data_IF_970004099567
#
_entry.id   IF_970004099567
#
_cell.length_a   1.000
_cell.length_b   1.000
_cell.length_c   1.000
_cell.angle_alpha   90.00
_cell.angle_beta   90.00
_cell.angle_gamma   90.00
#
_symmetry.space_group_name_H-M   'P 1'
#
loop_
_entity.id
_entity.type
_entity.pdbx_description
1 polymer ?
#
# COMPACT_ATOMS: atom_id res chain seq x y z
N UNK A 1 13.06 21.05 29.87
CA UNK A 1 12.02 20.85 29.62
C UNK A 1 11.89 19.68 28.76
N UNK A 2 11.00 18.85 28.97
CA UNK A 2 10.85 17.53 28.19
C UNK A 2 9.85 17.30 27.60
N UNK A 3 9.77 17.13 26.64
CA UNK A 3 8.35 17.37 25.60
C UNK A 3 8.34 15.62 25.73
N UNK A 4 6.54 15.24 25.83
CA UNK A 4 6.21 14.04 25.90
C UNK A 4 5.51 13.77 24.07
N UNK A 5 6.02 12.85 23.57
CA UNK A 5 5.46 12.76 22.14
C UNK A 5 4.54 11.75 22.65
N UNK A 6 3.28 12.35 22.44
CA UNK A 6 2.00 11.59 22.32
C UNK A 6 2.02 10.05 21.44
N UNK A 7 2.57 9.45 21.58
CA UNK A 7 2.33 7.88 21.41
C UNK A 7 0.89 7.35 20.82
N UNK A 8 0.63 7.22 19.76
CA UNK A 8 -0.56 6.88 18.78
C UNK A 8 -1.26 5.24 19.81
N UNK A 9 -2.01 5.26 20.54
CA UNK A 9 -2.66 4.03 20.74
C UNK A 9 -3.29 3.21 19.19
N UNK A 10 -2.33 2.85 18.53
CA UNK A 10 -2.94 2.12 17.24
C UNK A 10 -3.29 0.57 17.79
N UNK A 11 -4.94 0.35 17.81
CA UNK A 11 -5.41 -0.64 18.52
C UNK A 11 -5.15 -2.10 17.24
N UNK A 12 -3.89 -2.58 17.42
CA UNK A 12 -3.65 -3.88 16.37
C UNK A 12 -4.13 -4.51 17.20
N UNK A 13 -5.75 -5.15 16.97
CA UNK A 13 -6.47 -6.16 16.76
C UNK A 13 -5.63 -7.61 15.03
N UNK A 14 -4.58 -8.08 15.78
CA UNK A 14 -3.90 -8.83 15.14
C UNK A 14 -5.33 -10.08 15.08
N UNK A 15 -5.28 -10.38 14.06
CA UNK A 15 -6.08 -12.01 13.84
C UNK A 15 -4.78 -12.99 14.45
N UNK A 16 -5.12 -13.10 15.51
CA UNK A 16 -3.88 -14.68 15.92
C UNK A 16 -4.17 -15.65 15.23
N UNK A 17 -3.26 -15.96 14.15
CA UNK A 17 -3.59 -17.27 13.38
C UNK A 17 -2.45 -18.39 14.05
N UNK A 18 -2.46 -18.24 15.39
CA UNK A 18 -2.10 -19.46 16.58
C UNK A 18 -2.88 -20.41 16.21
N UNK A 19 -3.35 -20.88 15.39
CA UNK A 19 -3.81 -22.27 15.42
C UNK A 19 -2.60 -23.23 16.02
N UNK A 20 -2.59 -23.59 17.18
CA UNK A 20 -1.76 -24.37 17.70
C UNK A 20 -1.96 -25.60 16.71
N UNK A 21 -1.14 -26.57 16.52
CA UNK A 21 -1.06 -28.07 15.64
C UNK A 21 -1.96 -28.73 16.31
N UNK A 22 -2.89 -28.66 15.68
CA UNK A 22 -3.86 -29.59 16.42
C UNK A 22 -3.09 -30.92 15.98
N UNK A 23 -2.67 -31.65 16.60
CA UNK A 23 -2.00 -33.19 16.75
C UNK A 23 -3.21 -34.01 16.09
N UNK A 24 -3.15 -34.36 14.73
CA UNK A 24 -4.48 -34.99 14.60
C UNK A 24 -4.92 -36.20 15.73
N UNK A 25 -6.09 -35.74 15.91
CA UNK A 25 -6.85 -36.79 16.71
C UNK A 25 -6.06 -38.35 16.88
N UNK A 26 -5.33 -38.69 17.57
CA UNK A 26 -4.44 -40.04 17.11
C UNK A 26 -5.95 -41.09 17.26
N UNK A 27 -6.27 -41.57 16.23
CA UNK A 27 -6.90 -42.77 15.99
C UNK A 27 -6.58 -43.97 17.21
N UNK A 28 -7.10 -43.68 18.20
CA UNK A 28 -7.03 -44.61 19.06
C UNK A 28 -7.33 -45.98 18.18
N UNK A 29 -6.50 -46.91 17.55
CA UNK A 29 -6.63 -48.39 17.37
C UNK A 29 -6.66 -48.43 18.69
N UNK A 30 -7.80 -49.76 18.83
CA UNK A 30 -8.27 -50.41 19.96
C UNK A 30 -7.43 -51.63 20.36
N UNK A 31 -6.58 -50.98 21.49
CA UNK A 31 -5.50 -51.88 21.98
C UNK A 31 -6.38 -53.15 22.02
N UNK A 32 -5.33 -54.15 21.32
CA UNK A 32 -5.77 -55.89 21.32
C UNK A 32 -5.27 -56.28 22.74
N UNK A 33 -6.17 -56.23 23.80
CA UNK A 33 -6.14 -56.91 24.96
C UNK A 33 -5.27 -58.07 24.82
N UNK A 34 -4.57 -58.05 25.59
CA UNK A 34 -3.18 -59.06 25.69
C UNK A 34 -3.72 -60.47 25.93
N UNK A 35 -3.72 -61.06 24.41
CA UNK A 35 -3.65 -62.75 24.09
C UNK A 35 -2.07 -62.95 24.22
N UNK A 36 -1.44 -63.86 25.14
CA UNK A 36 -0.15 -64.27 24.42
C UNK A 36 -0.18 -65.03 23.78
N UNK A 37 0.22 -63.78 22.53
CA UNK A 37 1.32 -64.22 21.38
C UNK A 37 2.25 -64.63 22.14
N UNK A 38 2.87 -65.82 21.63
CA UNK A 38 4.02 -66.73 21.98
C UNK A 38 4.98 -65.87 21.18
N UNK A 39 6.01 -65.60 21.30
CA UNK A 39 7.04 -65.31 20.15
C UNK A 39 7.90 -66.61 19.87
N UNK A 40 6.28 -66.79 18.46
CA UNK A 40 7.28 -67.37 17.36
C UNK A 40 8.77 -66.83 16.76
N UNK A 41 9.46 -67.11 17.35
CA UNK A 41 10.45 -66.88 16.44
C UNK A 41 10.48 -67.68 15.18
N UNK A 42 9.81 -66.93 14.33
CA UNK A 42 9.80 -67.95 13.19
C UNK A 42 11.51 -68.34 12.76
N UNK A 43 11.60 -69.30 12.24
CA UNK A 43 13.25 -69.81 11.52
C UNK A 43 13.09 -68.36 10.69
N UNK A 44 14.54 -67.95 10.41
CA UNK A 44 15.19 -66.94 9.61
C UNK A 44 14.66 -67.72 8.13
N UNK A 45 13.76 -67.73 7.87
CA UNK A 45 13.57 -67.46 6.13
C UNK A 45 13.61 -66.75 5.52
N UNK A 46 14.52 -67.36 4.53
CA UNK A 46 15.24 -65.96 3.58
C UNK A 46 14.42 -65.25 3.03
N UNK A 47 14.11 -63.87 3.40
CA UNK A 47 13.29 -62.76 3.15
C UNK A 47 12.98 -63.09 1.65
N UNK A 48 11.29 -63.43 1.14
CA UNK A 48 10.74 -63.74 0.16
C UNK A 48 11.89 -62.64 -1.14
N UNK A 49 12.33 -63.04 -2.18
CA UNK A 49 13.30 -62.08 -3.38
C UNK A 49 11.69 -61.17 -3.94
N UNK A 50 10.36 -60.99 -3.69
CA UNK A 50 9.49 -60.23 -4.01
C UNK A 50 9.70 -59.17 -3.17
N UNK A 51 10.17 -59.26 -2.05
CA UNK A 51 10.06 -58.18 -0.97
C UNK A 51 10.85 -57.28 -0.98
N UNK A 52 12.51 -57.33 -1.22
CA UNK A 52 13.65 -56.94 -1.41
C UNK A 52 13.68 -55.61 -2.64
N UNK A 53 13.25 -55.94 -3.77
CA UNK A 53 12.75 -54.51 -4.56
C UNK A 53 11.79 -52.99 -3.71
N UNK A 54 10.90 -53.75 -2.75
CA UNK A 54 9.81 -52.58 -2.43
C UNK A 54 10.45 -51.58 -1.62
N UNK A 55 11.26 -51.78 -1.06
CA UNK A 55 12.29 -50.98 0.18
C UNK A 55 13.09 -49.44 -0.86
N UNK A 56 13.37 -50.33 -2.23
CA UNK A 56 14.05 -49.39 -2.37
C UNK A 56 13.17 -48.43 -3.71
N UNK A 57 12.16 -49.16 -4.06
CA UNK A 57 10.78 -48.61 -5.11
C UNK A 57 10.40 -47.32 -4.06
N UNK A 58 10.08 -47.62 -3.04
CA UNK A 58 9.28 -46.51 -1.87
C UNK A 58 10.32 -46.03 -1.88
N UNK A 59 11.33 -45.98 -1.23
CA UNK A 59 12.92 -44.83 -0.60
C UNK A 59 13.04 -43.85 -1.91
N UNK A 60 13.18 -44.40 -3.73
CA UNK A 60 13.21 -43.45 -4.50
C UNK A 60 12.03 -42.66 -4.89
N UNK A 61 10.83 -42.92 -4.27
CA UNK A 61 9.48 -42.30 -4.58
C UNK A 61 9.34 -41.59 -3.65
N UNK A 62 9.79 -41.40 -2.64
CA UNK A 62 10.04 -41.13 -1.16
C UNK A 62 11.11 -39.52 -1.25
N UNK A 63 12.56 -40.13 -2.04
CA UNK A 63 13.47 -38.99 -2.97
C UNK A 63 12.86 -37.89 -3.34
N UNK A 64 11.65 -38.50 -4.55
CA UNK A 64 11.66 -37.92 -5.80
C UNK A 64 10.44 -36.83 -5.34
N UNK A 65 9.76 -36.99 -4.10
CA UNK A 65 8.70 -36.36 -3.66
C UNK A 65 9.47 -35.11 -2.55
N UNK A 66 10.49 -35.47 -1.81
CA UNK A 66 10.60 -34.65 -1.19
C UNK A 66 11.82 -33.55 -2.24
N UNK A 67 12.17 -34.07 -3.21
CA UNK A 67 13.20 -33.10 -4.34
C UNK A 67 12.18 -32.12 -4.55
N UNK A 68 10.89 -32.61 -5.48
CA UNK A 68 10.24 -31.61 -5.61
C UNK A 68 9.38 -30.87 -4.91
N UNK A 69 9.58 -30.71 -3.51
CA UNK A 69 8.90 -30.50 -2.26
C UNK A 69 9.87 -29.25 -1.68
N UNK A 70 11.27 -29.77 -2.09
CA UNK A 70 12.34 -28.62 -2.11
C UNK A 70 12.55 -27.77 -2.70
N UNK A 71 12.50 -28.11 -4.37
CA UNK A 71 12.09 -27.05 -5.17
C UNK A 71 11.04 -25.86 -5.20
N UNK A 72 9.96 -26.64 -4.94
CA UNK A 72 8.63 -25.90 -4.46
C UNK A 72 8.82 -25.02 -3.81
N UNK A 73 9.53 -25.41 -2.33
CA UNK A 73 9.97 -24.53 -1.25
C UNK A 73 10.53 -23.32 -2.21
N UNK A 74 11.36 -23.75 -2.15
CA UNK A 74 12.99 -22.84 -3.34
C UNK A 74 12.21 -22.15 -4.36
N UNK A 75 11.37 -22.21 -4.87
CA UNK A 75 10.89 -21.45 -5.90
C UNK A 75 10.02 -20.60 -5.49
N UNK A 76 9.67 -20.77 -4.42
CA UNK A 76 8.57 -20.01 -3.12
C UNK A 76 9.09 -19.01 -2.46
N UNK A 77 10.12 -19.04 -2.26
CA UNK A 77 11.39 -18.33 -1.69
C UNK A 77 12.05 -17.20 -2.50
N UNK A 78 12.07 -18.07 -3.84
CA UNK A 78 12.73 -16.28 -4.58
C UNK A 78 11.23 -15.73 -5.53
N UNK A 79 10.53 -16.36 -5.64
CA UNK A 79 9.29 -15.39 -5.77
C UNK A 79 8.97 -14.23 -4.75
N UNK A 80 9.10 -14.84 -3.44
CA UNK A 80 8.50 -13.97 -2.33
C UNK A 80 9.72 -12.54 -2.74
N UNK A 81 11.00 -12.94 -2.29
CA UNK A 81 11.73 -12.45 -2.39
C UNK A 81 11.79 -11.60 -3.31
N UNK A 82 11.48 -11.60 -5.28
CA UNK A 82 11.76 -11.00 -5.85
C UNK A 82 9.87 -9.94 -5.93
N UNK A 83 9.02 -10.43 -5.28
CA UNK A 83 7.74 -9.95 -5.35
C UNK A 83 8.05 -8.82 -3.97
N UNK A 84 8.63 -8.67 -3.10
CA UNK A 84 9.32 -7.95 -2.18
C UNK A 84 9.73 -6.95 -2.93
N UNK A 85 11.21 -7.20 -3.93
CA UNK A 85 11.61 -6.37 -4.65
C UNK A 85 11.20 -5.23 -5.35
N UNK A 86 10.25 -6.02 -6.27
CA UNK A 86 8.81 -5.32 -6.93
C UNK A 86 7.97 -3.97 -6.05
N UNK A 87 7.65 -4.48 -5.10
CA UNK A 87 7.14 -3.73 -4.03
C UNK A 87 8.10 -1.98 -3.44
N UNK A 88 9.20 -2.44 -3.72
CA UNK A 88 9.94 -1.08 -2.91
C UNK A 88 10.28 -0.64 -3.91
N UNK A 89 10.56 -1.21 -5.49
CA UNK A 89 10.66 -0.35 -6.73
C UNK A 89 9.55 0.39 -7.12
N UNK A 90 8.59 -0.38 -6.97
CA UNK A 90 7.37 0.30 -7.69
C UNK A 90 6.98 1.61 -6.52
N UNK A 91 6.97 1.10 -5.30
CA UNK A 91 6.67 2.59 -3.84
C UNK A 91 7.95 3.34 -4.20
N UNK A 92 9.08 3.11 -4.38
CA UNK A 92 10.00 3.93 -4.82
C UNK A 92 9.77 4.76 -6.35
N UNK A 93 9.86 4.55 -7.27
CA UNK A 93 8.53 5.16 -8.26
C UNK A 93 7.46 5.74 -8.20
N UNK A 94 6.83 5.71 -7.58
CA UNK A 94 5.34 6.39 -7.18
C UNK A 94 5.83 7.30 -6.34
N UNK A 95 7.22 7.14 -5.07
CA UNK A 95 7.30 8.55 -4.57
C UNK A 95 7.88 9.43 -4.93
N UNK A 96 8.86 9.26 -5.80
CA UNK A 96 9.92 9.75 -6.94
C UNK A 96 8.56 10.70 -7.93
N UNK A 97 7.92 10.10 -8.88
CA UNK A 97 7.08 10.42 -9.57
C UNK A 97 5.91 12.10 -8.37
N UNK A 98 5.73 11.36 -7.44
CA UNK A 98 5.11 12.08 -6.39
C UNK A 98 5.69 13.40 -6.21
N UNK A 99 7.01 13.44 -5.72
CA UNK A 99 7.95 14.35 -5.80
C UNK A 99 7.80 15.47 -6.81
N UNK A 100 8.15 14.78 -7.84
CA UNK A 100 8.39 15.48 -9.03
C UNK A 100 7.51 15.97 -9.89
N UNK A 101 6.44 15.43 -9.34
CA UNK A 101 5.10 15.94 -9.64
C UNK A 101 4.35 17.33 -8.80
N UNK A 102 4.85 17.24 -7.03
CA UNK A 102 4.89 18.11 -6.42
C UNK A 102 5.63 19.38 -7.04
N UNK A 103 7.13 19.17 -7.05
CA UNK A 103 7.59 20.39 -7.22
C UNK A 103 7.65 21.02 -8.50
N UNK A 104 6.58 20.43 -9.62
CA UNK A 104 6.33 21.10 -10.80
C UNK A 104 5.07 21.64 -10.24
N UNK A 105 3.97 21.38 -9.95
CA UNK A 105 3.03 22.28 -9.43
C UNK A 105 3.56 23.49 -8.45
N UNK A 106 4.47 23.17 -8.12
CA UNK A 106 5.07 24.27 -6.72
C UNK A 106 5.53 25.44 -8.07
N UNK A 107 6.49 24.89 -8.55
CA UNK A 107 6.63 26.02 -9.71
C UNK A 107 6.08 26.48 -10.66
N UNK A 108 5.38 25.76 -11.17
CA UNK A 108 4.55 26.60 -11.81
C UNK A 108 3.49 27.55 -11.17
N UNK A 109 3.28 26.87 -10.35
CA UNK A 109 2.22 27.98 -8.89
C UNK A 109 3.25 29.42 -9.20
N UNK A 110 4.36 29.27 -8.68
CA UNK A 110 5.48 30.17 -8.28
C UNK A 110 5.72 31.50 -9.50
N UNK A 111 5.64 30.56 -10.66
CA UNK A 111 5.67 31.29 -11.64
C UNK A 111 4.04 32.14 -12.13
N UNK A 112 3.21 31.30 -12.01
CA UNK A 112 1.89 32.23 -12.18
C UNK A 112 1.36 33.51 -11.13
N UNK A 113 2.24 33.14 -9.86
CA UNK A 113 2.33 34.09 -8.78
C UNK A 113 3.03 35.21 -9.59
N UNK A 114 4.57 35.05 -10.18
CA UNK A 114 5.03 36.19 -10.49
C UNK A 114 5.10 36.74 -11.57
N UNK A 115 4.36 35.86 -12.60
CA UNK A 115 3.69 36.27 -13.78
C UNK A 115 2.02 37.30 -13.59
N UNK A 116 1.68 37.21 -12.22
CA UNK A 116 0.56 38.04 -11.97
C UNK A 116 0.70 38.99 -10.99
N UNK A 117 2.42 38.94 -10.73
CA UNK A 117 2.59 40.30 -9.72
C UNK A 117 3.16 41.34 -11.09
N UNK A 118 4.02 40.79 -12.21
CA UNK A 118 4.30 41.44 -13.13
C UNK A 118 3.54 41.91 -14.27
N UNK A 119 2.65 41.14 -14.36
CA UNK A 119 1.36 41.47 -15.72
C UNK A 119 0.47 41.81 -14.97
N UNK A 120 -0.14 43.05 -15.31
CA UNK A 120 -2.11 43.56 -15.61
C UNK A 120 -1.74 44.73 -14.01
N UNK A 121 -3.03 45.10 -13.48
CA UNK A 121 -3.13 45.91 -12.40
C UNK A 121 -3.33 45.36 -10.82
N UNK A 122 -3.43 45.81 -9.98
CA UNK A 122 -3.69 45.57 -8.71
C UNK A 122 -4.73 44.75 -8.52
N UNK A 123 -6.12 45.16 -9.28
CA UNK A 123 -7.33 44.79 -9.43
C UNK A 123 -7.57 43.76 -10.61
N UNK A 124 -6.37 43.44 -11.17
CA UNK A 124 -6.88 42.24 -12.19
C UNK A 124 -6.54 41.28 -11.54
N UNK A 125 -5.25 41.25 -10.56
CA UNK A 125 -4.71 40.00 -9.45
C UNK A 125 -5.98 39.73 -8.47
N UNK A 126 -6.30 41.14 -8.26
CA UNK A 126 -7.36 40.81 -7.06
C UNK A 126 -8.45 39.88 -7.56
N UNK A 127 -9.41 40.20 -8.56
CA UNK A 127 -10.13 39.41 -9.78
C UNK A 127 -9.60 38.49 -9.97
N UNK A 128 -8.72 37.83 -9.89
CA UNK A 128 -8.23 36.10 -10.02
C UNK A 128 -8.46 35.65 -9.28
N UNK A 129 -7.38 36.40 -8.17
CA UNK A 129 -7.79 35.65 -6.78
C UNK A 129 -8.88 35.41 -5.58
N UNK A 130 -9.82 36.32 -5.95
CA UNK A 130 -11.26 36.16 -5.93
C UNK A 130 -11.86 35.14 -6.58
N UNK A 131 -11.80 34.57 -7.51
CA UNK A 131 -11.64 33.56 -8.67
C UNK A 131 -12.99 34.20 -9.50
N UNK A 132 -13.25 35.72 -9.66
CA UNK A 132 -14.19 36.42 -10.56
C UNK A 132 -14.39 36.07 -11.92
N UNK A 133 -13.78 35.24 -12.72
CA UNK A 133 -13.98 35.49 -13.72
C UNK A 133 -14.85 34.83 -14.13
N UNK A 134 -16.08 34.25 -13.54
CA UNK A 134 -17.12 34.12 -14.18
C UNK A 134 -18.28 34.17 -12.97
N UNK A 135 -19.43 34.71 -14.19
CA UNK A 135 -20.84 35.54 -12.67
C UNK A 135 -21.06 34.40 -11.44
N UNK A 136 -21.11 32.86 -12.03
CA UNK A 136 -21.32 32.46 -10.83
C UNK A 136 -20.33 31.68 -9.36
N UNK A 137 -19.07 32.42 -9.56
CA UNK A 137 -18.17 32.58 -8.84
C UNK A 137 -18.50 31.94 -7.50
N UNK A 138 -18.64 30.76 -6.76
CA UNK A 138 -18.84 30.17 -5.77
C UNK A 138 -18.15 31.06 -4.43
N UNK A 139 -17.13 31.56 -4.60
CA UNK A 139 -16.09 32.17 -3.43
C UNK A 139 -17.00 33.38 -2.69
N UNK A 140 -18.06 34.13 -3.35
CA UNK A 140 -18.55 35.03 -2.90
C UNK A 140 -20.03 34.84 -2.59
N UNK A 141 -20.42 33.11 -2.61
CA UNK A 141 -21.43 32.99 -2.44
C UNK A 141 -22.04 32.01 -1.09
N UNK A 142 -21.23 32.77 -0.45
CA UNK A 142 -21.69 32.19 0.90
C UNK A 142 -22.69 32.79 1.57
N UNK A 143 -23.48 32.11 1.74
CA UNK A 143 -25.20 31.84 2.04
C UNK A 143 -24.80 32.93 3.32
N UNK A 144 -26.12 34.40 3.37
CA UNK A 144 -25.48 35.31 4.88
C UNK A 144 -25.44 36.41 4.50
N UNK A 145 -24.36 36.86 3.54
CA UNK A 145 -23.86 37.86 2.90
C UNK A 145 -24.19 38.46 1.78
N UNK A 146 -24.89 39.66 1.29
CA UNK A 146 -24.96 39.98 -0.15
C UNK A 146 -23.72 40.77 -0.33
N UNK A 147 -22.84 39.92 -1.67
CA UNK A 147 -21.52 40.84 -1.97
C UNK A 147 -21.77 41.12 -3.20
N UNK A 148 -22.74 40.91 -4.03
CA UNK A 148 -23.05 41.72 -5.01
C UNK A 148 -22.76 43.03 -5.93
N UNK A 149 -22.86 43.83 -4.91
CA UNK A 149 -22.31 45.07 -5.43
C UNK A 149 -21.07 44.98 -5.12
N UNK A 150 -20.42 44.57 -4.23
CA UNK A 150 -18.52 44.37 -3.50
C UNK A 150 -18.54 43.52 -5.29
N UNK A 151 -18.43 42.50 -6.14
CA UNK A 151 -17.89 42.17 -6.99
C UNK A 151 -18.27 43.37 -8.58
N UNK A 152 -19.49 43.55 -8.61
CA UNK A 152 -19.94 45.12 -9.74
C UNK A 152 -18.78 45.98 -9.29
N UNK A 153 -18.29 46.37 -8.16
CA UNK A 153 -17.05 46.99 -8.36
C UNK A 153 -15.96 47.17 -8.51
N UNK A 154 -15.53 45.63 -7.90
CA UNK A 154 -14.33 45.02 -8.48
C UNK A 154 -14.08 44.67 -9.97
N UNK A 155 -15.19 44.09 -10.33
CA UNK A 155 -15.45 44.23 -11.65
C UNK A 155 -15.23 45.43 -13.00
N UNK A 156 -15.45 46.75 -12.14
CA UNK A 156 -15.50 47.88 -12.57
C UNK A 156 -14.26 48.52 -12.71
N UNK A 157 -13.43 47.97 -11.23
CA UNK A 157 -11.69 48.82 -11.29
C UNK A 157 -11.05 47.70 -12.16
N UNK A 158 -11.15 46.17 -12.47
CA UNK A 158 -10.59 45.75 -13.44
C UNK A 158 -10.54 46.27 -14.88
N UNK A 159 -11.91 46.91 -15.14
CA UNK A 159 -12.17 47.52 -16.48
C UNK A 159 -11.84 48.63 -16.86
N UNK A 160 -11.42 49.35 -15.55
CA UNK A 160 -10.82 50.85 -15.61
C UNK A 160 -9.36 50.72 -15.61
N UNK A 161 -8.74 49.47 -15.53
CA UNK A 161 -7.18 49.51 -15.93
C UNK A 161 -6.09 50.29 -15.17
N UNK A 162 -5.13 51.19 -15.96
CA UNK A 162 -4.71 51.18 -15.37
C UNK A 162 -5.22 53.09 -14.74
N UNK A 163 -6.17 53.21 -15.18
CA UNK A 163 -7.21 54.42 -14.64
C UNK A 163 -7.59 54.36 -13.47
N UNK A 164 -7.81 52.94 -13.03
CA UNK A 164 -8.32 52.81 -11.81
C UNK A 164 -7.44 53.00 -10.21
N UNK A 165 -7.91 54.09 -9.49
CA UNK A 165 -7.19 54.73 -8.29
C UNK A 165 -6.59 53.32 -7.53
N UNK A 166 -5.48 53.17 -7.35
CA UNK A 166 -4.23 52.57 -6.90
C UNK A 166 -3.61 51.43 -7.70
N UNK A 167 -4.03 51.73 -9.05
CA UNK A 167 -3.52 50.25 -10.18
C UNK A 167 -2.34 50.27 -10.52
N UNK A 168 -1.49 51.44 -9.23
CA UNK A 168 0.19 51.02 -9.50
C UNK A 168 0.85 49.67 -9.42
N UNK A 169 1.56 49.69 -11.02
CA UNK A 169 1.91 48.06 -11.16
C UNK A 169 3.12 48.73 -10.46
N UNK A 170 3.40 47.79 -9.28
CA UNK A 170 4.31 47.18 -8.37
C UNK A 170 5.27 45.97 -8.75
#
# INVERSE_FOLDING_TARGET
MKGSVRLYSSNSSQPSFHAKPHAPSSFQSPAPRGGSYSAFTQPEEPEPEVVRPWPEHQAEKIAQRDEESKKKREGTIVRAGREIDKFYEGYNAKKKRTIRENKKNEAEYLSILTDSLSSGTTWSRICDLVDLENSESKTVARAGTDLTRYREVLLKLRKQGDKAPGAARS
#
